data_IF_420508693832
#
_entry.id   IF_420508693832
#
_cell.length_a   1.000
_cell.length_b   1.000
_cell.length_c   1.000
_cell.angle_alpha   90.00
_cell.angle_beta   90.00
_cell.angle_gamma   90.00
#
_symmetry.space_group_name_H-M   'P 1'
#
loop_
_entity.id
_entity.type
_entity.pdbx_description
1 polymer ?
#
# COMPACT_ATOMS: atom_id res chain seq x y z
N UNK A 1 15.27 3.75 20.17
CA UNK A 1 14.53 3.03 18.93
C UNK A 1 14.69 2.08 19.09
N UNK A 2 14.02 1.32 18.82
CA UNK A 2 14.22 -0.24 19.01
C UNK A 2 14.58 -0.89 17.98
N UNK A 3 15.67 -1.53 17.40
CA UNK A 3 15.81 -2.01 16.31
C UNK A 3 14.70 -3.21 15.67
N UNK A 4 13.97 -3.04 15.02
CA UNK A 4 13.47 -4.00 14.47
C UNK A 4 14.25 -5.59 14.31
N UNK A 5 13.87 -6.67 14.64
CA UNK A 5 14.52 -7.93 14.57
C UNK A 5 13.67 -8.27 13.37
N UNK A 6 14.54 -8.09 12.10
CA UNK A 6 13.53 -8.48 10.92
C UNK A 6 14.06 -9.84 10.42
N UNK A 7 14.79 -10.76 10.78
CA UNK A 7 15.40 -11.98 11.23
C UNK A 7 14.39 -12.88 11.96
N UNK A 8 14.10 -12.25 13.50
CA UNK A 8 12.91 -12.75 14.32
C UNK A 8 11.22 -12.72 13.30
N UNK A 9 11.33 -11.37 12.79
CA UNK A 9 9.72 -11.34 11.65
C UNK A 9 9.86 -12.38 10.60
N UNK A 10 10.89 -12.81 9.75
CA UNK A 10 11.10 -13.41 8.82
C UNK A 10 10.82 -15.56 9.45
N UNK A 11 11.57 -15.53 10.64
CA UNK A 11 10.86 -17.15 10.57
C UNK A 11 9.62 -17.19 11.73
N UNK A 12 9.43 -15.60 12.18
CA UNK A 12 7.92 -15.99 12.38
C UNK A 12 7.01 -16.50 11.56
N UNK A 13 6.94 -15.77 10.59
CA UNK A 13 6.32 -15.66 8.73
C UNK A 13 6.50 -17.37 8.51
N UNK A 14 7.71 -17.70 8.40
CA UNK A 14 8.20 -19.20 7.95
C UNK A 14 7.19 -20.14 8.69
N UNK A 15 7.29 -20.22 9.84
CA UNK A 15 6.38 -20.81 10.68
C UNK A 15 4.61 -20.50 10.34
N UNK A 16 4.44 -19.56 9.53
CA UNK A 16 3.13 -19.39 9.00
C UNK A 16 2.43 -18.59 10.07
N UNK A 17 2.88 -17.65 10.77
CA UNK A 17 2.12 -17.57 11.97
C UNK A 17 2.00 -15.72 11.32
N UNK A 18 0.61 -15.16 12.27
CA UNK A 18 0.20 -13.68 11.54
C UNK A 18 0.98 -12.87 12.55
N UNK A 19 1.83 -11.60 11.72
CA UNK A 19 2.24 -10.51 12.60
C UNK A 19 1.07 -9.83 12.96
N UNK A 20 0.97 -9.27 14.20
CA UNK A 20 0.54 -8.35 14.80
C UNK A 20 0.26 -6.95 13.79
N UNK A 21 -0.67 -5.83 14.21
CA UNK A 21 -0.42 -5.12 13.31
C UNK A 21 0.94 -4.11 13.51
N UNK A 22 0.48 -4.18 14.93
CA UNK A 22 2.39 -3.58 15.13
C UNK A 22 3.74 -3.84 14.77
N UNK A 23 3.69 -5.04 15.01
CA UNK A 23 4.72 -5.71 13.91
C UNK A 23 4.67 -5.48 12.61
N UNK A 24 3.53 -5.73 11.53
CA UNK A 24 3.25 -5.72 10.04
C UNK A 24 3.63 -4.02 10.05
N UNK A 25 3.47 -3.09 10.71
CA UNK A 25 3.48 -1.78 10.64
C UNK A 25 4.93 -1.39 10.79
N UNK A 26 5.87 -1.71 11.61
CA UNK A 26 7.12 -1.55 12.14
C UNK A 26 7.76 -1.90 11.10
N UNK A 27 7.28 -3.11 10.85
CA UNK A 27 8.20 -3.99 9.08
C UNK A 27 8.13 -3.13 8.17
N UNK A 28 7.28 -2.41 7.67
CA UNK A 28 6.77 -1.58 7.11
C UNK A 28 7.95 -0.63 6.79
N UNK A 29 7.17 -0.07 7.94
CA UNK A 29 8.20 1.54 8.05
C UNK A 29 9.89 0.87 7.94
N UNK A 30 9.93 0.00 8.50
CA UNK A 30 12.10 -0.50 7.93
C UNK A 30 12.07 -0.57 6.97
N UNK A 31 10.98 -1.53 5.97
CA UNK A 31 11.57 -2.11 4.22
C UNK A 31 11.47 -0.72 4.04
N UNK A 32 10.75 0.59 4.06
CA UNK A 32 10.34 1.55 3.56
C UNK A 32 11.96 2.87 3.65
N UNK A 33 12.77 2.23 4.71
CA UNK A 33 13.68 3.02 5.28
C UNK A 33 14.80 2.99 4.23
N UNK A 34 14.90 2.09 3.45
CA UNK A 34 15.62 1.60 2.30
C UNK A 34 17.06 0.77 3.06
N UNK A 35 17.07 1.01 4.43
CA UNK A 35 18.29 -0.01 4.86
C UNK A 35 17.88 -1.33 4.90
N UNK A 36 16.55 -2.50 4.14
CA UNK A 36 15.97 -3.43 3.87
C UNK A 36 17.09 -3.64 2.48
N UNK A 37 17.71 -5.23 2.57
CA UNK A 37 18.10 -6.06 1.68
C UNK A 37 17.09 -6.55 0.80
N UNK A 38 17.76 -6.39 -0.50
CA UNK A 38 16.69 -7.12 -1.14
C UNK A 38 16.21 -8.35 -1.37
N UNK A 39 16.92 -9.17 -1.00
CA UNK A 39 16.60 -10.65 -1.12
C UNK A 39 15.78 -10.77 0.27
N UNK A 40 16.03 -10.34 1.67
CA UNK A 40 15.02 -10.36 2.54
C UNK A 40 13.92 -9.80 2.60
N UNK A 41 13.78 -8.35 1.55
CA UNK A 41 12.55 -7.90 1.26
C UNK A 41 11.70 -9.00 0.51
N UNK A 42 12.54 -9.63 -0.85
CA UNK A 42 11.29 -10.34 -1.23
C UNK A 42 10.99 -11.81 -0.64
N UNK A 43 11.89 -11.83 0.35
CA UNK A 43 11.41 -13.13 1.29
C UNK A 43 10.17 -12.92 1.58
N UNK A 44 9.99 -11.69 2.87
CA UNK A 44 9.20 -11.12 3.58
C UNK A 44 7.70 -11.26 2.73
N UNK A 45 7.80 -10.60 1.55
CA UNK A 45 6.66 -10.32 0.51
C UNK A 45 5.87 -12.18 -0.03
N UNK A 46 6.86 -12.70 -0.25
CA UNK A 46 6.65 -14.25 -0.69
C UNK A 46 6.22 -15.13 0.86
N UNK A 47 6.76 -15.18 1.66
CA UNK A 47 5.84 -15.58 2.89
C UNK A 47 4.52 -14.93 3.29
N UNK A 48 4.33 -13.73 3.23
CA UNK A 48 3.18 -12.80 3.24
C UNK A 48 2.64 -13.52 2.25
N UNK A 49 2.56 -13.11 1.39
CA UNK A 49 1.59 -13.46 0.23
C UNK A 49 1.22 -15.30 -0.08
N UNK A 50 2.06 -16.41 0.86
CA UNK A 50 2.02 -17.40 1.12
C UNK A 50 1.06 -18.08 2.14
N UNK A 51 1.04 -17.29 3.00
CA UNK A 51 0.90 -17.84 3.68
C UNK A 51 -0.80 -17.21 3.79
N UNK A 52 -0.82 -16.26 3.26
CA UNK A 52 -2.32 -15.06 2.99
C UNK A 52 -2.65 -13.78 4.47
N UNK A 53 -2.35 -12.75 4.04
CA UNK A 53 -2.33 -12.09 4.46
C UNK A 53 -4.14 -11.69 5.88
N UNK A 54 -4.15 -11.65 7.15
CA UNK A 54 -4.66 -11.35 7.82
C UNK A 54 -5.47 -9.53 7.65
N UNK A 55 -6.48 -8.96 8.47
CA UNK A 55 -6.92 -7.72 8.88
C UNK A 55 -6.34 -7.00 9.26
N UNK A 56 -5.22 -7.51 10.48
CA UNK A 56 -4.39 -6.71 11.16
C UNK A 56 -3.26 -6.53 10.71
N UNK A 57 -2.64 -7.70 9.69
CA UNK A 57 -1.44 -7.25 9.28
C UNK A 57 -1.89 -6.02 7.82
N UNK A 58 -2.67 -6.19 7.09
CA UNK A 58 -3.34 -5.08 6.44
C UNK A 58 -3.66 -4.06 6.67
N UNK A 59 -4.25 -3.66 7.79
CA UNK A 59 -4.10 -2.73 8.87
C UNK A 59 -3.17 -1.76 9.32
N UNK A 60 -2.06 -2.78 9.45
CA UNK A 60 -0.60 -2.39 10.10
C UNK A 60 0.27 -1.92 8.86
N UNK A 61 -0.09 -2.86 7.91
CA UNK A 61 0.83 -2.31 6.57
C UNK A 61 0.40 -1.33 5.89
N UNK A 62 -1.07 -0.44 5.99
CA UNK A 62 -1.68 0.40 6.12
C UNK A 62 -1.10 1.77 6.48
N UNK A 63 -1.02 1.69 7.86
CA UNK A 63 -0.70 1.90 8.90
C UNK A 63 0.96 2.74 8.80
N UNK A 64 1.35 1.91 8.29
CA UNK A 64 3.49 1.83 8.05
C UNK A 64 3.46 2.72 6.91
N UNK A 65 2.91 2.71 5.66
CA UNK A 65 2.91 2.90 4.21
C UNK A 65 2.52 4.90 4.81
N UNK A 66 1.61 4.83 5.87
CA UNK A 66 0.46 6.12 5.66
C UNK A 66 1.85 6.93 6.76
N UNK A 67 2.91 6.40 7.42
CA UNK A 67 3.57 7.05 8.47
C UNK A 67 5.03 6.89 7.26
N UNK A 68 5.05 6.43 6.62
CA UNK A 68 6.10 6.53 5.74
C UNK A 68 6.08 7.69 4.70
N UNK A 69 4.90 7.67 4.04
CA UNK A 69 4.58 8.80 2.85
C UNK A 69 4.81 10.26 2.99
N UNK A 70 5.25 10.96 1.61
CA UNK A 70 4.87 12.29 1.68
C UNK A 70 3.47 12.88 1.82
N UNK A 71 3.34 14.04 3.00
CA UNK A 71 1.80 14.45 2.98
C UNK A 71 1.43 15.27 2.31
N UNK A 72 0.37 15.28 1.58
CA UNK A 72 0.00 16.44 0.79
C UNK A 72 -1.36 17.17 1.33
N UNK A 73 -0.94 17.95 1.33
CA UNK A 73 -1.88 19.45 2.15
C UNK A 73 -3.17 19.79 1.05
N UNK A 74 -4.19 19.64 1.19
CA UNK A 74 -5.02 20.54 0.65
C UNK A 74 -6.25 21.51 1.48
N UNK A 75 -6.51 22.58 0.22
CA UNK A 75 -6.84 23.83 0.93
C UNK A 75 -8.34 23.26 1.51
N UNK A 76 -8.65 22.83 0.29
CA UNK A 76 -10.54 22.13 0.66
C UNK A 76 -10.77 20.91 1.30
N UNK A 77 -11.61 21.17 1.71
CA UNK A 77 -12.75 19.67 2.90
C UNK A 77 -13.95 19.56 2.57
N UNK A 78 -14.09 18.18 2.44
CA UNK A 78 -13.94 16.92 2.26
C UNK A 78 -13.11 17.34 1.07
N UNK A 79 -12.06 15.84 0.65
CA UNK A 79 -11.44 15.45 -0.31
C UNK A 79 -11.85 14.20 -0.59
N UNK A 80 -11.90 13.94 -2.06
CA UNK A 80 -12.91 12.61 -2.53
C UNK A 80 -11.25 12.05 -3.01
N UNK A 81 -11.16 10.76 -2.82
CA UNK A 81 -10.07 9.70 -4.09
C UNK A 81 -11.29 8.95 -4.78
N UNK A 82 -10.66 8.33 -5.86
CA UNK A 82 -11.47 7.07 -6.61
C UNK A 82 -10.15 6.40 -7.15
N UNK A 83 -9.51 6.30 -6.19
CA UNK A 83 -8.67 4.88 -6.75
C UNK A 83 -9.07 3.62 -6.44
N UNK A 84 -8.69 2.60 -6.78
CA UNK A 84 -8.95 1.58 -7.35
C UNK A 84 -7.86 0.28 -7.13
N UNK A 85 -7.77 -1.00 -6.73
CA UNK A 85 -6.37 -1.76 -6.34
C UNK A 85 -5.97 -2.17 -7.88
N UNK A 86 -6.84 -2.22 -8.73
CA UNK A 86 -6.61 -2.63 -10.05
C UNK A 86 -6.94 -4.40 -10.14
N UNK A 87 -6.38 -5.01 -10.95
CA UNK A 87 -5.90 -6.30 -11.09
C UNK A 87 -6.87 -7.48 -11.44
N UNK A 88 -8.37 -6.70 -12.20
CA UNK A 88 -9.77 -7.61 -11.76
C UNK A 88 -9.62 -8.21 -13.53
N UNK A 89 -8.49 -7.96 -14.99
CA UNK A 89 -7.96 -8.17 -15.98
C UNK A 89 -8.70 -7.37 -17.32
N UNK A 90 -9.81 -6.87 -16.40
CA UNK A 90 -10.73 -6.15 -17.42
C UNK A 90 -9.94 -5.55 -18.39
N UNK A 91 -9.05 -5.07 -18.49
CA UNK A 91 -8.37 -3.63 -19.13
C UNK A 91 -8.80 -2.85 -19.87
N UNK A 92 -9.95 -2.08 -18.93
CA UNK A 92 -10.65 -1.05 -19.35
C UNK A 92 -9.69 0.02 -19.66
N UNK A 93 -10.01 1.23 -19.79
CA UNK A 93 -9.20 2.63 -19.71
C UNK A 93 -9.52 3.12 -17.97
N UNK A 94 -8.76 4.21 -18.32
CA UNK A 94 -9.00 4.57 -16.55
C UNK A 94 -10.56 5.23 -16.02
N UNK A 95 -11.21 4.22 -16.21
CA UNK A 95 -12.35 4.70 -15.96
C UNK A 95 -12.42 5.75 -14.30
N UNK A 96 -11.65 5.34 -13.46
CA UNK A 96 -11.53 6.17 -11.92
C UNK A 96 -10.70 7.15 -12.19
N UNK A 97 -10.21 7.55 -12.88
CA UNK A 97 -9.49 8.97 -13.47
C UNK A 97 -10.40 9.78 -14.28
N UNK A 98 -10.86 9.06 -15.38
CA UNK A 98 -12.38 9.95 -15.96
C UNK A 98 -13.42 10.37 -14.81
N UNK A 99 -13.98 9.31 -13.77
CA UNK A 99 -14.75 9.69 -13.03
C UNK A 99 -14.11 10.58 -11.59
N UNK A 100 -12.62 10.59 -11.73
CA UNK A 100 -12.46 12.00 -10.59
C UNK A 100 -12.24 13.73 -11.67
N UNK A 101 -12.28 13.46 -12.85
CA UNK A 101 -12.66 15.00 -13.51
C UNK A 101 -13.54 15.28 -13.68
N UNK A 102 -14.80 14.20 -13.73
CA UNK A 102 -15.65 14.54 -14.02
C UNK A 102 -16.47 14.72 -12.02
N UNK A 103 -16.44 14.29 -11.24
CA UNK A 103 -16.78 15.31 -10.27
C UNK A 103 -15.98 16.05 -9.27
N UNK A 104 -14.87 16.45 -10.22
CA UNK A 104 -14.14 17.79 -9.93
C UNK A 104 -14.67 18.66 -11.08
N UNK A 105 -15.48 18.54 -11.70
CA UNK A 105 -16.45 19.79 -12.76
C UNK A 105 -17.23 19.74 -11.88
N UNK A 106 -18.03 19.37 -10.88
CA UNK A 106 -18.74 19.22 -10.07
C UNK A 106 -18.76 19.98 -9.03
N UNK A 107 -17.58 20.78 -8.96
CA UNK A 107 -17.31 21.49 -7.86
C UNK A 107 -16.29 20.61 -6.20
N UNK A 108 -16.21 19.47 -6.33
CA UNK A 108 -15.68 18.75 -5.20
C UNK A 108 -14.14 18.47 -5.39
N UNK A 109 -13.94 18.95 -4.54
CA UNK A 109 -12.35 18.11 -4.60
C UNK A 109 -12.24 17.14 -4.22
N UNK A 110 -10.87 16.79 -5.25
CA UNK A 110 -10.63 15.63 -5.81
C UNK A 110 -8.83 15.64 -5.88
N UNK A 111 -8.50 14.50 -4.88
CA UNK A 111 -7.12 14.00 -4.47
C UNK A 111 -6.95 12.57 -5.37
N UNK A 112 -6.82 12.59 -6.09
CA UNK A 112 -6.33 10.77 -7.05
C UNK A 112 -4.81 10.72 -6.69
N UNK A 113 -4.99 9.70 -5.90
CA UNK A 113 -3.79 8.72 -5.81
C UNK A 113 -3.58 7.32 -6.97
N UNK A 114 -2.57 7.47 -7.31
CA UNK A 114 -2.38 6.64 -8.86
C UNK A 114 -1.37 6.28 -9.02
N UNK A 115 -0.73 5.00 -10.20
CA UNK A 115 0.53 4.29 -10.48
C UNK A 115 0.20 4.38 -11.80
N UNK A 116 1.60 4.12 -12.18
CA UNK A 116 1.69 3.17 -13.58
C UNK A 116 1.10 1.67 -13.94
N UNK A 117 1.01 1.77 -15.03
CA UNK A 117 0.03 0.34 -15.38
C UNK A 117 0.93 -0.87 -15.10
N UNK A 118 0.33 -1.94 -14.48
CA UNK A 118 0.83 -3.05 -14.06
C UNK A 118 0.21 -4.20 -15.20
N UNK A 119 -0.98 -4.10 -15.09
CA UNK A 119 -1.69 -5.29 -15.82
C UNK A 119 -2.41 -4.55 -16.36
N UNK A 120 -3.06 -3.24 -16.43
CA UNK A 120 -4.12 -2.88 -17.61
C UNK A 120 -3.57 -2.12 -18.64
N UNK A 121 -4.64 -1.47 -19.76
CA UNK A 121 -4.11 -0.64 -20.92
C UNK A 121 -3.03 0.61 -20.62
N UNK A 122 -3.40 1.06 -19.37
CA UNK A 122 -3.24 2.50 -18.96
C UNK A 122 -3.04 2.15 -17.43
N UNK A 123 -2.43 3.07 -16.99
CA UNK A 123 -2.44 3.42 -15.37
C UNK A 123 -3.11 4.59 -15.31
N UNK A 124 -3.17 4.94 -14.02
CA UNK A 124 -4.32 6.05 -12.87
C UNK A 124 -2.83 7.18 -13.49
N UNK A 125 -1.38 6.87 -13.73
CA UNK A 125 -0.98 7.71 -13.81
C UNK A 125 0.42 8.49 -14.96
#
# INVERSE_FOLDING_TARGET
>A
MHRLDFPAILTHLRLGRDLSAAQMRDTIVWLLSGEAEREAMREFLVLVARKGETVDELAGAAQGLRQSMVPVQASQRPVLDTCGTGGDGAKTFNISTAAALAIAACGIAVAKHGNRKITSATGSA
#
